data_IF_158342347105
#
_entry.id   IF_158342347105
#
_cell.length_a   1.000
_cell.length_b   1.000
_cell.length_c   1.000
_cell.angle_alpha   90.00
_cell.angle_beta   90.00
_cell.angle_gamma   90.00
#
_symmetry.space_group_name_H-M   'P 1'
#
loop_
_entity.id
_entity.type
_entity.pdbx_description
1 polymer ?
#
# COMPACT_ATOMS: atom_id res chain seq x y z
N UNK A 1 3.72 -27.29 -4.33
CA UNK A 1 3.85 -27.27 -3.44
C UNK A 1 3.32 -25.15 -3.39
N UNK A 2 2.31 -24.51 -3.79
CA UNK A 2 2.73 -22.89 -4.22
C UNK A 2 1.33 -22.80 -3.55
N UNK A 3 0.45 -23.55 -2.73
CA UNK A 3 -0.91 -23.05 -2.40
C UNK A 3 -0.98 -22.95 -0.91
N UNK A 4 -0.60 -22.53 -0.55
CA UNK A 4 -0.44 -21.96 1.29
C UNK A 4 -0.31 -20.71 1.43
N UNK A 5 0.19 -19.76 1.00
CA UNK A 5 0.66 -18.68 1.55
C UNK A 5 -0.79 -18.15 1.20
N UNK A 6 -1.32 -17.49 0.40
CA UNK A 6 -2.61 -16.60 -0.13
C UNK A 6 -3.65 -16.43 1.04
N UNK A 7 -3.64 -17.83 1.81
CA UNK A 7 -4.71 -17.80 2.58
C UNK A 7 -4.43 -17.32 4.17
N UNK A 8 -3.09 -17.31 4.19
CA UNK A 8 -2.61 -16.74 5.18
C UNK A 8 -1.84 -15.06 5.25
N UNK A 9 -1.81 -14.73 4.20
CA UNK A 9 -1.54 -13.39 3.86
C UNK A 9 -3.10 -12.65 4.29
N UNK A 10 -4.23 -13.18 3.72
CA UNK A 10 -6.40 -12.61 3.75
C UNK A 10 -6.33 -12.48 5.30
N UNK A 11 -6.18 -13.31 6.39
CA UNK A 11 -6.50 -13.41 7.24
C UNK A 11 -5.61 -12.23 8.68
N UNK A 12 -3.92 -11.82 7.90
CA UNK A 12 -3.03 -11.47 8.73
C UNK A 12 -3.79 -10.04 8.15
N UNK A 13 -4.07 -10.01 7.24
CA UNK A 13 -4.79 -8.58 6.81
C UNK A 13 -5.45 -7.86 7.48
N UNK A 14 -6.53 -8.76 7.67
CA UNK A 14 -8.04 -8.51 8.61
C UNK A 14 -7.82 -8.45 9.94
N UNK A 15 -6.83 -8.96 10.09
CA UNK A 15 -6.81 -9.05 11.73
C UNK A 15 -5.70 -7.93 12.23
N UNK A 16 -4.97 -7.33 11.27
CA UNK A 16 -3.87 -5.91 11.32
C UNK A 16 -4.83 -4.59 11.28
N UNK A 17 -5.50 -4.68 10.58
CA UNK A 17 -6.46 -3.15 9.95
C UNK A 17 -7.24 -3.31 10.73
N UNK A 18 -7.58 -3.86 11.88
CA UNK A 18 -8.89 -4.07 12.63
C UNK A 18 -8.33 -2.74 14.27
N UNK A 19 -6.98 -3.31 14.31
CA UNK A 19 -6.21 -2.57 15.38
C UNK A 19 -5.04 -1.14 15.07
N UNK A 20 -5.08 -1.28 13.82
CA UNK A 20 -4.59 0.27 13.31
C UNK A 20 -5.21 1.62 12.57
N UNK A 21 -6.35 1.38 12.80
CA UNK A 21 -7.25 2.32 12.51
C UNK A 21 -7.07 3.64 13.10
N UNK A 22 -5.86 3.69 13.75
CA UNK A 22 -5.73 5.12 14.38
C UNK A 22 -5.03 6.11 13.16
N UNK A 23 -4.31 5.54 12.38
CA UNK A 23 -3.58 6.23 11.23
C UNK A 23 -3.47 5.75 9.98
N UNK A 24 -4.37 5.53 9.39
CA UNK A 24 -4.85 5.27 8.06
C UNK A 24 -3.37 4.07 7.35
N UNK A 25 -3.08 3.15 7.90
CA UNK A 25 -1.53 2.43 7.29
C UNK A 25 -2.26 1.14 6.44
N UNK A 26 -2.42 1.26 5.24
CA UNK A 26 -2.68 0.10 4.22
C UNK A 26 -1.43 -0.51 3.75
N UNK A 27 -1.24 -1.77 4.84
CA UNK A 27 -0.51 -3.04 4.44
C UNK A 27 -0.45 -3.53 2.97
N UNK A 28 0.68 -2.70 1.84
CA UNK A 28 1.01 -3.74 0.85
C UNK A 28 2.29 -4.91 0.47
N UNK A 29 3.01 -4.37 1.70
CA UNK A 29 4.17 -5.36 1.53
C UNK A 29 3.61 -7.19 0.84
N UNK A 30 4.45 -7.24 -0.18
CA UNK A 30 4.47 -8.99 -0.82
C UNK A 30 3.25 -9.42 -1.49
N UNK A 31 2.45 -8.06 -1.68
CA UNK A 31 1.12 -8.39 -2.63
C UNK A 31 2.06 -8.35 -4.16
N UNK A 32 1.12 -9.07 -5.41
CA UNK A 32 1.05 -8.75 -6.70
C UNK A 32 1.24 -7.18 -7.17
N UNK A 33 1.42 -6.98 -7.89
CA UNK A 33 1.92 -4.99 -8.52
C UNK A 33 0.43 -4.96 -8.91
N UNK A 34 -0.14 -5.65 -9.55
CA UNK A 34 -1.38 -5.69 -9.64
C UNK A 34 -2.21 -5.64 -8.78
N UNK A 35 -2.33 -6.11 -8.07
CA UNK A 35 -2.92 -6.46 -6.87
C UNK A 35 -3.31 -5.36 -5.84
N UNK A 36 -1.92 -4.72 -5.50
CA UNK A 36 -1.19 -3.64 -5.15
C UNK A 36 -2.71 -2.44 -5.27
N UNK A 37 -1.95 -2.10 -6.72
CA UNK A 37 -2.77 -1.19 -7.72
C UNK A 37 -4.38 -0.94 -7.30
N UNK A 38 -4.65 -2.01 -7.32
CA UNK A 38 -6.45 -2.34 -6.95
C UNK A 38 -6.44 -2.18 -6.00
N UNK A 39 -6.04 -2.79 -4.61
CA UNK A 39 -6.29 -2.02 -3.38
C UNK A 39 -5.81 -0.65 -3.35
N UNK A 40 -4.96 0.15 -3.97
CA UNK A 40 -5.00 1.11 -3.66
C UNK A 40 -5.65 2.22 -3.86
N UNK A 41 -6.16 2.33 -5.23
CA UNK A 41 -7.10 2.78 -5.66
C UNK A 41 -8.54 2.60 -4.74
N UNK A 42 -9.10 1.35 -4.51
CA UNK A 42 -10.48 1.13 -3.73
C UNK A 42 -9.99 1.76 -2.22
N UNK A 43 -8.81 1.81 -1.56
CA UNK A 43 -8.57 2.40 -0.60
C UNK A 43 -8.99 4.10 -0.62
N UNK A 44 -8.04 4.64 -1.36
CA UNK A 44 -8.02 5.90 -1.93
C UNK A 44 -9.79 6.37 -1.91
N UNK A 45 -10.74 5.62 -2.82
CA UNK A 45 -11.62 6.12 -2.69
C UNK A 45 -12.67 5.90 -1.31
N UNK A 46 -12.34 4.85 -0.52
CA UNK A 46 -13.08 4.64 0.62
C UNK A 46 -12.19 5.96 1.60
N UNK A 47 -10.67 6.12 1.45
CA UNK A 47 -10.63 7.33 2.54
C UNK A 47 -11.31 8.81 2.44
N UNK A 48 -11.34 8.69 0.92
CA UNK A 48 -12.45 10.37 0.13
C UNK A 48 -13.34 10.05 0.62
N UNK A 49 -14.05 8.93 0.68
CA UNK A 49 -15.60 8.77 0.96
C UNK A 49 -15.39 8.97 2.96
N UNK A 50 -14.58 8.96 3.33
CA UNK A 50 -14.00 8.61 5.20
C UNK A 50 -14.19 10.20 5.22
N UNK A 51 -13.71 11.42 4.13
CA UNK A 51 -13.06 12.35 4.42
C UNK A 51 -11.66 12.17 4.74
N UNK A 52 -10.74 11.54 4.90
CA UNK A 52 -9.77 11.58 5.02
C UNK A 52 -8.80 12.40 4.16
N UNK A 53 -7.85 13.01 4.62
CA UNK A 53 -7.15 13.88 4.12
C UNK A 53 -5.65 13.07 3.61
N UNK A 54 -5.14 12.42 3.95
CA UNK A 54 -4.01 11.81 4.00
C UNK A 54 -3.81 10.08 4.16
N UNK A 55 -3.21 9.50 3.33
CA UNK A 55 -3.30 7.61 3.53
C UNK A 55 -1.80 7.20 3.42
N UNK A 56 -1.17 5.98 4.02
CA UNK A 56 -0.47 5.61 4.33
C UNK A 56 -0.31 4.22 3.29
N UNK A 57 0.39 4.26 2.44
CA UNK A 57 1.05 3.04 1.78
C UNK A 57 2.45 2.09 1.93
N UNK A 58 2.37 0.86 3.04
CA UNK A 58 3.44 0.45 3.02
C UNK A 58 3.54 -0.43 1.75
N UNK A 59 4.77 0.09 1.07
CA UNK A 59 5.12 -0.84 -0.15
C UNK A 59 6.55 -1.95 0.07
N UNK A 60 6.83 -1.72 0.84
CA UNK A 60 8.05 -2.49 1.49
C UNK A 60 9.31 -1.65 0.91
N UNK A 61 10.77 -1.92 1.76
CA UNK A 61 11.70 -1.64 1.80
C UNK A 61 12.73 -1.94 0.53
N UNK A 62 12.41 -3.01 -0.11
CA UNK A 62 12.61 -3.78 -1.30
C UNK A 62 14.43 -4.10 -0.92
N UNK A 63 14.64 -4.02 0.18
CA UNK A 63 16.52 -4.40 0.78
C UNK A 63 16.91 -5.59 1.04
N UNK A 64 15.80 -6.45 0.45
CA UNK A 64 16.10 -8.00 0.33
C UNK A 64 16.48 -8.96 -1.04
N UNK A 65 15.54 -8.00 -2.07
CA UNK A 65 15.19 -8.40 -3.00
C UNK A 65 17.00 -8.70 -4.28
N UNK A 66 17.14 -9.90 -4.46
CA UNK A 66 18.20 -10.36 -4.99
C UNK A 66 18.10 -10.68 -6.01
N UNK A 67 16.90 -10.44 -6.74
CA UNK A 67 16.27 -11.34 -8.27
C UNK A 67 14.43 -10.31 -8.29
N UNK A 68 14.34 -9.18 -7.15
CA UNK A 68 13.08 -8.96 -6.60
C UNK A 68 12.72 -7.74 -6.88
N UNK A 69 13.17 -6.20 -8.26
CA UNK A 69 12.89 -5.00 -8.05
C UNK A 69 11.39 -5.00 -7.37
N UNK A 70 11.50 -3.93 -6.28
CA UNK A 70 10.17 -3.29 -5.70
C UNK A 70 9.43 -2.57 -6.98
N UNK A 71 8.90 -3.69 -7.64
CA UNK A 71 7.77 -2.55 -8.69
C UNK A 71 6.39 -2.23 -8.53
N UNK A 72 5.82 -2.64 -7.40
CA UNK A 72 4.58 -2.04 -6.50
C UNK A 72 4.86 -0.08 -6.24
N UNK A 73 6.26 -0.06 -5.98
CA UNK A 73 6.53 1.05 -5.52
C UNK A 73 6.36 2.01 -6.44
N UNK A 74 7.13 2.22 -7.77
CA UNK A 74 6.90 2.73 -9.45
C UNK A 74 5.00 2.76 -9.53
N UNK A 75 5.03 1.32 -9.89
CA UNK A 75 3.35 1.12 -9.96
C UNK A 75 2.46 2.43 -9.49
N UNK A 76 2.40 2.54 -8.04
CA UNK A 76 1.76 3.10 -6.97
C UNK A 76 1.99 4.51 -7.25
N UNK A 77 3.52 4.88 -7.29
CA UNK A 77 3.79 6.36 -7.61
C UNK A 77 2.96 6.67 -8.79
N UNK A 78 2.85 5.76 -10.68
CA UNK A 78 2.76 5.77 -11.22
C UNK A 78 1.04 6.13 -11.32
N UNK A 79 0.03 5.30 -10.39
CA UNK A 79 -1.48 5.10 -10.23
C UNK A 79 -2.03 6.59 -9.53
N UNK A 80 -0.55 7.08 -8.18
CA UNK A 80 -1.08 8.60 -7.83
C UNK A 80 -1.26 9.31 -8.79
N UNK A 81 -0.14 9.59 -9.68
CA UNK A 81 0.26 10.41 -10.40
C UNK A 81 -0.52 10.71 -11.53
N UNK A 82 -1.54 9.54 -11.98
CA UNK A 82 -2.20 9.66 -13.26
C UNK A 82 -3.53 10.69 -12.39
N UNK A 83 -3.82 9.78 -11.08
CA UNK A 83 -5.44 10.64 -10.37
C UNK A 83 -4.78 11.69 -10.04
N UNK A 84 -3.58 12.36 -10.29
CA UNK A 84 -3.80 14.14 -9.87
C UNK A 84 -3.31 14.04 -8.20
N UNK A 85 -3.16 13.02 -7.74
CA UNK A 85 -2.40 13.10 -6.52
C UNK A 85 -0.93 13.10 -5.55
N UNK A 86 -1.26 14.59 -4.72
CA UNK A 86 0.32 14.21 -3.94
C UNK A 86 0.97 13.47 -3.15
N UNK A 87 2.07 12.85 -3.62
CA UNK A 87 2.33 11.58 -3.02
C UNK A 87 3.83 11.70 -2.61
N UNK A 88 4.11 11.48 -1.38
CA UNK A 88 5.82 11.16 -0.87
C UNK A 88 5.86 10.30 -0.03
N UNK A 89 7.36 9.70 -0.51
CA UNK A 89 7.56 8.66 0.88
C UNK A 89 8.14 9.28 2.34
N UNK A 90 7.90 8.54 3.06
CA UNK A 90 8.09 8.83 4.07
C UNK A 90 9.68 8.57 4.81
N UNK A 91 9.98 9.92 5.22
CA UNK A 91 11.63 9.66 5.10
C UNK A 91 12.37 9.54 6.44
N UNK A 92 11.27 8.63 7.53
CA UNK A 92 11.98 7.72 8.52
C UNK A 92 11.70 6.29 7.89
N UNK A 93 10.66 6.17 6.80
CA UNK A 93 10.49 4.87 6.46
C UNK A 93 10.44 4.58 5.32
N UNK A 94 11.16 4.37 4.35
CA UNK A 94 11.65 4.73 2.57
C UNK A 94 10.31 3.24 2.42
N UNK A 95 9.88 2.29 2.98
CA UNK A 95 8.72 1.25 2.54
C UNK A 95 7.23 1.98 2.75
N UNK A 96 7.09 3.02 3.08
CA UNK A 96 5.54 3.95 3.14
C UNK A 96 5.90 5.00 2.28
N UNK A 97 4.62 4.95 1.48
CA UNK A 97 4.32 5.90 -0.03
C UNK A 97 3.43 6.70 1.32
N UNK A 98 3.31 8.05 1.43
CA UNK A 98 2.18 8.65 1.81
C UNK A 98 1.65 9.48 0.35
N UNK A 99 -0.03 9.23 1.06
CA UNK A 99 -0.63 10.16 -0.13
C UNK A 99 -1.55 11.22 0.42
N UNK A 100 -1.63 12.07 0.00
CA UNK A 100 -2.60 13.17 0.11
C UNK A 100 -3.94 13.72 -0.78
N UNK A 101 -5.06 13.09 -0.49
CA UNK A 101 -6.41 13.20 -1.02
C UNK A 101 -7.10 14.63 -1.28
N UNK A 102 -6.91 15.47 -0.42
CA UNK A 102 -7.08 17.17 -0.55
C UNK A 102 -8.28 17.56 -2.02
#
# INVERSE_FOLDING_TARGET
MKELDERAAKIFFRENNKNRREDGEIDLHGLYVAEAVQVAEDQVEIARWRGDEVVHFIVGKGLHSGTGEAKIRPALEDLFTELGLDHSLDPHNTGVLVVLLD
#
